data_IF_348803567308
#
_entry.id   IF_348803567308
#
_cell.length_a   1.000
_cell.length_b   1.000
_cell.length_c   1.000
_cell.angle_alpha   90.00
_cell.angle_beta   90.00
_cell.angle_gamma   90.00
#
_symmetry.space_group_name_H-M   'P 1'
#
loop_
_entity.id
_entity.type
_entity.pdbx_description
1 polymer ?
#
# COMPACT_ATOMS: atom_id res chain seq x y z
N UNK A 1 0.08 6.07 22.03
CA UNK A 1 1.69 5.24 22.41
C UNK A 1 2.93 5.30 22.07
N UNK A 2 3.32 3.98 22.47
CA UNK A 2 4.77 4.57 22.41
C UNK A 2 5.35 3.85 21.65
N UNK A 3 4.97 3.69 20.75
CA UNK A 3 5.37 2.91 19.50
C UNK A 3 6.15 3.74 18.74
N UNK A 4 5.85 5.05 18.41
CA UNK A 4 6.62 6.40 17.82
C UNK A 4 6.05 6.34 16.49
N UNK A 5 5.02 5.72 16.26
CA UNK A 5 4.07 5.49 15.05
C UNK A 5 2.11 6.33 15.24
N UNK A 6 1.78 7.02 14.20
CA UNK A 6 0.46 7.38 14.56
C UNK A 6 -1.11 6.59 14.31
N UNK A 7 -1.46 6.52 15.27
CA UNK A 7 -2.91 5.28 15.33
C UNK A 7 -3.41 5.97 14.26
N UNK A 8 -3.86 5.39 13.23
CA UNK A 8 -5.26 5.80 12.81
C UNK A 8 -6.50 4.76 12.35
N UNK A 9 -7.43 5.39 12.17
CA UNK A 9 -8.52 4.77 11.67
C UNK A 9 -8.26 4.12 10.34
N UNK A 10 -8.60 2.79 10.22
CA UNK A 10 -7.95 1.88 9.38
C UNK A 10 -8.79 2.13 7.85
N UNK A 11 -9.96 2.65 7.76
CA UNK A 11 -10.81 2.46 7.31
C UNK A 11 -11.15 4.22 6.23
N UNK A 12 -10.33 5.42 6.79
CA UNK A 12 -10.15 6.45 6.33
C UNK A 12 -9.03 7.18 6.60
N UNK A 13 -8.15 6.53 7.45
CA UNK A 13 -6.73 7.05 7.60
C UNK A 13 -6.75 8.31 8.68
N UNK A 14 -8.00 8.54 9.35
CA UNK A 14 -8.26 10.00 10.15
C UNK A 14 -7.36 9.02 11.77
N UNK A 15 -6.33 10.20 11.82
CA UNK A 15 -5.81 10.18 13.33
C UNK A 15 -6.84 10.02 14.87
N UNK A 16 -6.27 8.49 15.41
CA UNK A 16 -7.53 7.98 15.99
C UNK A 16 -7.30 9.30 17.45
N UNK A 17 -6.74 10.74 17.19
CA UNK A 17 -5.78 11.13 18.34
C UNK A 17 -6.41 12.55 17.93
N UNK A 18 -6.54 13.26 16.89
CA UNK A 18 -6.57 14.46 16.42
C UNK A 18 -7.85 14.18 15.24
N UNK A 19 -9.20 14.85 15.31
CA UNK A 19 -10.32 15.08 14.50
C UNK A 19 -9.94 16.02 13.28
N UNK A 20 -9.81 15.54 11.99
CA UNK A 20 -9.72 16.33 10.86
C UNK A 20 -8.39 16.08 10.34
N UNK A 21 -7.46 15.61 11.41
CA UNK A 21 -5.94 15.11 10.19
C UNK A 21 -5.38 13.92 10.15
N UNK A 22 -5.67 13.45 8.94
CA UNK A 22 -5.38 12.02 8.42
C UNK A 22 -3.55 12.12 8.42
N UNK A 23 -3.56 10.76 8.90
CA UNK A 23 -1.78 10.43 8.72
C UNK A 23 -1.60 9.02 8.01
N UNK A 24 -0.95 8.88 6.71
CA UNK A 24 -0.63 7.65 5.74
C UNK A 24 1.04 7.20 5.46
N UNK A 25 1.51 6.36 5.11
CA UNK A 25 2.42 5.81 4.40
C UNK A 25 3.31 5.63 5.94
N UNK A 26 4.67 5.42 5.66
CA UNK A 26 5.36 4.80 6.98
C UNK A 26 4.90 5.81 8.12
N UNK A 27 4.51 7.28 8.29
CA UNK A 27 3.97 7.43 9.47
C UNK A 27 2.92 6.73 10.10
N UNK A 28 1.45 6.27 9.63
CA UNK A 28 0.93 5.39 9.73
C UNK A 28 1.22 4.13 10.77
N UNK A 29 -0.08 3.42 11.57
CA UNK A 29 -0.47 2.08 12.14
C UNK A 29 -0.97 1.79 11.00
N UNK A 30 -0.89 1.67 9.78
CA UNK A 30 -1.76 1.07 8.75
C UNK A 30 -1.54 -1.07 9.41
N UNK A 31 -1.82 -1.05 10.36
CA UNK A 31 -2.22 -2.46 10.64
C UNK A 31 -2.27 -3.95 10.07
N UNK A 32 -1.30 -4.29 9.15
CA UNK A 32 -1.20 -5.51 8.26
C UNK A 32 -0.94 -5.05 7.07
N UNK A 33 -0.41 -4.14 6.64
CA UNK A 33 0.21 -3.55 5.67
C UNK A 33 1.63 -3.28 6.25
N UNK A 34 2.91 -3.99 4.98
CA UNK A 34 3.73 -3.60 5.14
C UNK A 34 4.50 -1.92 4.94
N UNK A 35 5.50 -1.06 5.04
CA UNK A 35 5.76 -0.08 4.95
C UNK A 35 6.77 0.08 3.87
N UNK A 36 5.90 0.93 2.80
CA UNK A 36 6.50 0.93 1.72
C UNK A 36 5.69 2.22 0.62
N UNK A 37 6.73 2.40 -0.33
CA UNK A 37 6.13 3.76 -1.53
C UNK A 37 4.76 3.31 -1.99
N UNK A 38 4.57 1.36 -2.35
CA UNK A 38 3.42 1.31 -2.92
C UNK A 38 2.31 1.00 -1.64
N UNK A 39 2.15 0.35 -0.51
CA UNK A 39 1.68 0.94 0.33
C UNK A 39 1.14 2.37 0.77
N UNK A 40 2.33 3.35 0.72
CA UNK A 40 2.11 4.83 1.02
C UNK A 40 1.04 5.51 0.04
N UNK A 41 1.45 5.01 -1.43
CA UNK A 41 0.54 5.48 -2.76
C UNK A 41 -1.11 4.78 -2.72
N UNK A 42 -1.22 3.63 -2.12
CA UNK A 42 -2.47 2.89 -2.09
C UNK A 42 -3.10 3.56 -0.77
N UNK A 43 -2.76 3.64 0.22
CA UNK A 43 -2.88 4.56 1.51
C UNK A 43 -3.36 5.97 1.25
N UNK A 44 -2.67 6.76 0.47
CA UNK A 44 -3.08 7.99 0.32
C UNK A 44 -4.19 8.35 -1.02
N UNK A 45 -4.53 7.34 -2.08
CA UNK A 45 -5.26 6.95 -2.87
C UNK A 45 -7.14 6.66 -1.69
N UNK A 46 -6.84 5.80 -0.65
CA UNK A 46 -8.43 5.81 0.28
C UNK A 46 -8.17 6.99 0.82
N UNK A 47 -6.94 7.77 1.55
CA UNK A 47 -7.44 8.68 2.20
C UNK A 47 -8.10 10.01 1.56
N UNK A 48 -7.48 9.84 0.30
CA UNK A 48 -7.76 11.47 -0.71
C UNK A 48 -9.31 10.82 -0.41
N UNK A 49 -9.91 9.96 -1.21
CA UNK A 49 -11.68 9.54 -1.79
C UNK A 49 -12.20 9.95 0.06
N UNK A 50 -11.63 9.73 1.20
CA UNK A 50 -12.22 9.21 2.24
C UNK A 50 -12.82 10.82 2.90
N UNK A 51 -11.53 11.73 2.71
CA UNK A 51 -11.55 13.22 2.83
C UNK A 51 -12.52 13.85 1.66
N UNK A 52 -12.34 13.51 0.52
CA UNK A 52 -13.06 13.94 -0.87
C UNK A 52 -14.41 13.83 0.56
N UNK A 53 -15.00 12.39 0.52
CA UNK A 53 -16.49 12.00 0.91
C UNK A 53 -16.74 12.63 2.31
N UNK A 54 -16.15 12.93 3.54
CA UNK A 54 -16.27 13.45 4.62
C UNK A 54 -16.63 14.90 4.60
N UNK A 55 -15.73 15.97 3.73
CA UNK A 55 -15.81 16.93 3.06
C UNK A 55 -17.62 17.28 2.44
N UNK A 56 -17.86 16.37 2.00
CA UNK A 56 -19.43 16.21 1.65
C UNK A 56 -20.10 16.39 1.88
N UNK A 57 -20.18 15.33 3.22
CA UNK A 57 -20.71 14.71 4.17
C UNK A 57 -21.69 13.21 4.17
N UNK A 58 -20.55 12.58 3.15
CA UNK A 58 -21.05 11.37 2.63
C UNK A 58 -20.42 10.72 3.45
N UNK A 59 -20.95 9.01 3.24
CA UNK A 59 -19.74 8.01 4.17
C UNK A 59 -18.97 7.76 3.29
N UNK A 60 -17.52 7.46 3.81
CA UNK A 60 -16.33 7.06 3.34
C UNK A 60 -16.24 5.46 2.50
N UNK A 61 -16.08 5.73 1.16
CA UNK A 61 -15.95 4.25 0.17
C UNK A 61 -15.25 3.40 1.46
N UNK A 62 -15.86 1.98 0.83
CA UNK A 62 -15.09 1.30 1.21
C UNK A 62 -13.70 0.49 0.93
N UNK A 63 -12.93 0.99 1.54
CA UNK A 63 -10.91 0.53 1.39
C UNK A 63 -10.22 -0.56 0.41
N UNK A 64 -10.33 -0.62 -0.38
CA UNK A 64 -8.93 -1.59 -1.14
C UNK A 64 -7.54 -1.27 -1.19
N UNK A 65 -6.95 -1.92 -0.78
CA UNK A 65 -5.44 -1.68 -1.10
C UNK A 65 -4.30 -2.81 -1.77
N UNK A 66 -3.44 -2.44 -2.34
CA UNK A 66 -2.31 -2.95 -2.96
C UNK A 66 -0.94 -2.98 -3.12
N UNK A 67 0.22 -3.54 -2.73
CA UNK A 67 1.45 -3.64 -2.26
C UNK A 67 2.02 -4.35 -3.29
N UNK A 68 3.28 -4.39 -3.65
CA UNK A 68 4.10 -5.23 -4.59
C UNK A 68 5.64 -4.18 -4.09
N UNK A 69 6.49 -5.05 -3.62
CA UNK A 69 7.75 -4.69 -3.38
C UNK A 69 8.45 -5.59 -4.17
N UNK A 70 9.43 -5.10 -5.13
CA UNK A 70 10.17 -5.53 -6.31
C UNK A 70 11.85 -5.52 -5.58
N UNK A 71 12.59 -6.16 -5.90
CA UNK A 71 14.26 -6.20 -5.63
C UNK A 71 14.88 -6.72 -6.73
N UNK A 72 15.94 -6.19 -6.96
CA UNK A 72 17.00 -6.29 -7.75
C UNK A 72 18.17 -7.18 -7.29
N UNK A 73 18.38 -8.32 -7.60
CA UNK A 73 19.70 -8.52 -6.87
C UNK A 73 20.97 -8.45 -7.86
N UNK A 74 20.71 -8.85 -9.15
CA UNK A 74 21.35 -8.84 -10.37
C UNK A 74 20.82 -8.22 -11.48
N UNK A 75 21.75 -8.22 -12.67
CA UNK A 75 21.24 -7.45 -13.93
C UNK A 75 19.78 -8.49 -14.33
N UNK A 76 19.85 -9.62 -14.43
CA UNK A 76 19.04 -10.50 -14.97
C UNK A 76 18.02 -11.51 -13.53
N UNK A 77 18.14 -10.54 -12.31
CA UNK A 77 17.87 -11.32 -11.58
C UNK A 77 16.75 -10.22 -10.49
N UNK A 78 15.31 -10.10 -10.61
CA UNK A 78 14.42 -10.05 -9.91
C UNK A 78 13.74 -10.49 -9.13
N UNK A 79 13.25 -10.11 -8.31
CA UNK A 79 11.97 -11.04 -7.58
C UNK A 79 10.93 -9.61 -6.52
N UNK A 80 10.14 -9.95 -6.44
CA UNK A 80 9.20 -9.50 -5.87
C UNK A 80 8.38 -10.09 -4.68
N UNK A 81 7.36 -9.69 -3.93
CA UNK A 81 6.32 -10.03 -2.92
C UNK A 81 5.27 -8.71 -3.62
N UNK A 82 3.98 -9.42 -3.98
CA UNK A 82 3.06 -8.79 -3.66
C UNK A 82 1.54 -9.15 -2.92
N UNK A 83 0.41 -8.01 -3.08
CA UNK A 83 -0.19 -8.58 -2.01
C UNK A 83 -1.31 -7.60 -2.30
N UNK A 84 -2.46 -8.06 -2.46
CA UNK A 84 -4.04 -7.67 -2.29
C UNK A 84 -4.29 -7.27 -0.58
N UNK A 85 -5.17 -6.63 -0.34
CA UNK A 85 -5.84 -6.75 0.65
C UNK A 85 -7.29 -5.63 0.68
N UNK A 86 -7.76 -6.20 1.94
CA UNK A 86 -9.07 -5.50 2.41
C UNK A 86 -9.03 -5.21 3.94
N UNK A 87 -9.98 -3.80 4.09
CA UNK A 87 -9.93 -3.66 5.53
C UNK A 87 -11.15 -5.15 6.29
N UNK A 88 -10.63 -5.62 7.47
CA UNK A 88 -11.37 -6.96 8.09
C UNK A 88 -12.86 -6.16 7.95
N UNK A 89 -13.99 -7.04 8.59
CA UNK A 89 -15.07 -7.00 8.41
C UNK A 89 -15.26 -5.88 9.64
N UNK A 90 -14.49 -6.57 10.82
CA UNK A 90 -14.65 -5.96 12.21
C UNK A 90 -13.96 -4.65 12.30
N UNK A 91 -13.44 -3.84 11.39
CA UNK A 91 -12.04 -3.28 11.33
C UNK A 91 -11.02 -3.24 12.33
N UNK A 92 -10.72 -4.28 12.59
CA UNK A 92 -9.49 -4.74 13.70
C UNK A 92 -8.02 -4.29 12.92
N UNK A 93 -7.81 -4.40 11.50
CA UNK A 93 -6.85 -4.66 10.67
C UNK A 93 -7.39 -4.55 9.22
N UNK A 94 -5.93 -4.23 8.35
CA UNK A 94 -6.35 -4.46 6.74
C UNK A 94 -5.49 -5.91 7.01
N UNK A 95 -6.50 -6.75 6.10
CA UNK A 95 -5.71 -8.12 6.05
C UNK A 95 -5.79 -8.78 4.34
N UNK A 96 -4.43 -8.93 4.61
CA UNK A 96 -4.18 -9.86 3.17
C UNK A 96 -5.32 -10.68 2.58
N UNK A 97 -5.74 -10.58 1.02
CA UNK A 97 -6.31 -12.07 0.92
C UNK A 97 -5.83 -12.23 -0.79
N UNK A 98 -4.84 -11.92 -1.19
CA UNK A 98 -4.31 -12.27 -2.01
C UNK A 98 -2.80 -12.05 -2.40
N UNK A 99 -2.27 -12.81 -3.22
CA UNK A 99 -0.62 -12.34 -3.68
C UNK A 99 0.15 -13.66 -3.19
N UNK A 100 1.65 -13.17 -3.12
CA UNK A 100 2.83 -14.04 -3.05
C UNK A 100 3.66 -13.32 -3.49
N UNK A 101 5.10 -14.46 -2.95
CA UNK A 101 6.48 -14.25 -3.56
C UNK A 101 6.57 -14.53 -4.64
N UNK A 102 7.74 -14.26 -5.57
CA UNK A 102 8.44 -15.20 -6.73
C UNK A 102 8.71 -16.41 -5.96
N UNK A 103 8.25 -17.53 -6.96
CA UNK A 103 8.45 -18.56 -6.06
C UNK A 103 9.88 -19.02 -6.05
N UNK A 104 10.41 -19.65 -5.43
CA UNK A 104 12.01 -19.93 -5.12
C UNK A 104 12.18 -20.58 -6.55
N UNK A 105 11.68 -21.64 -7.16
CA UNK A 105 12.23 -22.69 -8.00
C UNK A 105 11.33 -21.81 -9.43
N UNK A 106 10.87 -20.54 -9.29
CA UNK A 106 10.80 -20.07 -10.62
C UNK A 106 12.16 -20.65 -11.91
N UNK A 107 11.43 -20.05 -12.68
CA UNK A 107 12.67 -20.49 -14.21
C UNK A 107 13.07 -19.41 -13.98
N UNK A 108 14.34 -19.24 -15.01
CA UNK A 108 15.38 -17.92 -14.54
C UNK A 108 14.56 -16.56 -15.48
N UNK A 109 13.56 -17.26 -16.49
CA UNK A 109 13.14 -16.51 -17.25
C UNK A 109 12.23 -15.62 -16.25
N UNK A 110 11.62 -16.00 -15.23
CA UNK A 110 10.43 -15.29 -14.64
C UNK A 110 11.58 -14.47 -13.71
N UNK A 111 12.30 -14.97 -13.22
CA UNK A 111 13.58 -13.42 -12.44
C UNK A 111 13.88 -12.42 -13.89
N UNK A 112 14.24 -12.56 -14.60
CA UNK A 112 14.34 -11.29 -15.83
C UNK A 112 13.62 -11.09 -15.86
N UNK A 113 12.49 -10.75 -16.19
CA UNK A 113 11.08 -10.18 -16.45
C UNK A 113 10.85 -10.00 -14.87
N UNK A 114 11.09 -10.30 -13.85
CA UNK A 114 10.60 -9.38 -12.77
C UNK A 114 11.40 -8.50 -12.44
N UNK A 115 12.73 -8.09 -13.12
CA UNK A 115 13.71 -7.12 -13.34
C UNK A 115 13.00 -5.77 -14.28
N UNK A 116 12.49 -6.50 -15.77
CA UNK A 116 11.97 -5.48 -16.40
C UNK A 116 10.15 -4.91 -15.88
N UNK A 117 10.01 -5.81 -14.92
CA UNK A 117 8.58 -5.16 -14.31
C UNK A 117 9.22 -4.26 -12.80
N UNK A 118 9.86 -4.66 -12.47
CA UNK A 118 10.82 -3.44 -11.25
C UNK A 118 11.05 -2.53 -11.81
N UNK A 119 11.63 -1.62 -13.07
CA UNK A 119 11.89 -0.62 -13.48
C UNK A 119 10.43 -0.21 -14.66
N UNK A 120 9.31 -1.00 -15.02
CA UNK A 120 8.21 -0.56 -15.25
C UNK A 120 7.38 0.20 -14.27
N UNK A 121 7.60 -0.54 -13.01
CA UNK A 121 7.07 -0.10 -11.63
C UNK A 121 6.94 1.08 -11.25
N UNK A 122 8.80 1.43 -11.23
CA UNK A 122 8.92 2.38 -10.70
C UNK A 122 8.96 3.71 -11.43
N UNK A 123 8.57 3.53 -12.69
CA UNK A 123 8.14 4.63 -13.68
C UNK A 123 6.61 4.98 -13.52
N UNK A 124 6.28 3.92 -13.71
CA UNK A 124 4.83 4.03 -13.80
C UNK A 124 3.96 4.64 -12.28
N UNK A 125 5.22 4.34 -11.31
CA UNK A 125 4.22 5.00 -9.90
C UNK A 125 4.62 6.26 -9.62
N UNK A 126 6.00 6.38 -9.72
CA UNK A 126 6.20 8.09 -10.13
C UNK A 126 5.62 8.45 -11.00
N UNK A 127 5.15 8.04 -11.69
CA UNK A 127 4.38 9.00 -12.62
C UNK A 127 3.04 8.99 -12.53
N UNK A 128 2.57 8.61 -11.68
CA UNK A 128 1.23 8.47 -10.81
C UNK A 128 1.10 9.16 -9.54
N UNK A 129 2.32 9.46 -9.09
CA UNK A 129 2.69 10.42 -7.33
C UNK A 129 2.97 11.57 -7.98
N UNK A 130 3.27 11.73 -9.39
CA UNK A 130 3.96 13.19 -9.43
C UNK A 130 3.43 14.02 -10.97
N UNK A 131 2.80 12.77 -12.00
CA UNK A 131 3.03 12.94 -13.21
C UNK A 131 2.21 14.03 -13.64
N UNK A 132 1.00 14.58 -13.33
CA UNK A 132 -0.30 15.08 -13.89
C UNK A 132 -0.97 14.58 -14.92
#
# INVERSE_FOLDING_TARGET
NDSGWCPVDLHTFESTIHKGIHVIGDASIAKGMPKSGYAANSEAKVCAHSVAALLNGKEPPVPSYVNTCYSIAAEDHGFSVAAVYRLAKDGSKITKVSGGLTPKDAPPEVFKREMVYAHSWFNNITKDIFGG
#
